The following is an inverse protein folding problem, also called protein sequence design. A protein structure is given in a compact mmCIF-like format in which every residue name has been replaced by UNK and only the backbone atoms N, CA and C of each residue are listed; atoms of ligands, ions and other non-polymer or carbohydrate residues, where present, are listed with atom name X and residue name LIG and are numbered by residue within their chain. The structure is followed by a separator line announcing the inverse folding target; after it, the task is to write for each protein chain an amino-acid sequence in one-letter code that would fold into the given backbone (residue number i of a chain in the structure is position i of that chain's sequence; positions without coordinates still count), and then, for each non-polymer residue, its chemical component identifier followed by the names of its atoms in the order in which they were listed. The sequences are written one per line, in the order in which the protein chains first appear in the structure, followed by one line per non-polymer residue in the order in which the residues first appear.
data_IF_009855930247
#
_entry.id   IF_009855930247
#
_cell.length_a   1.000
_cell.length_b   1.000
_cell.length_c   1.000
_cell.angle_alpha   90.00
_cell.angle_beta   90.00
_cell.angle_gamma   90.00
#
_symmetry.space_group_name_H-M   'P 1'
#
loop_
_entity.id
_entity.type
_entity.pdbx_description
1 polymer ?
#
# COMPACT_ATOMS: atom_id res chain seq x y z
N UNK A 1 8.91 -10.37 6.38
CA UNK A 1 8.02 -9.68 5.46
C UNK A 1 7.69 -8.56 5.73
N UNK A 2 7.94 -7.07 5.27
CA UNK A 2 7.22 -5.94 5.97
C UNK A 2 6.34 -6.01 5.90
N UNK A 3 5.93 -4.96 6.75
CA UNK A 3 4.76 -4.62 6.56
C UNK A 3 4.92 -3.09 6.31
N UNK A 4 3.74 -2.80 5.53
CA UNK A 4 3.33 -0.95 5.31
C UNK A 4 2.50 -0.88 5.90
N UNK A 5 2.22 0.31 6.74
CA UNK A 5 1.09 0.73 7.27
C UNK A 5 1.06 2.05 7.00
N UNK A 6 -0.39 2.12 6.75
CA UNK A 6 -1.03 3.02 5.44
C UNK A 6 -1.90 3.88 6.72
N UNK A 7 -2.32 4.97 6.23
CA UNK A 7 -3.32 5.45 7.13
C UNK A 7 -4.43 5.76 6.00
N UNK A 8 -5.84 5.77 5.67
CA UNK A 8 -6.91 6.57 4.26
C UNK A 8 -7.16 8.26 5.40
N UNK A 9 -7.25 8.87 4.07
CA UNK A 9 -7.59 10.59 4.97
C UNK A 9 -8.80 10.88 3.64
N UNK A 10 -9.49 11.95 3.61
CA UNK A 10 -10.64 12.13 2.88
C UNK A 10 -10.06 13.42 2.47
N UNK A 11 -10.38 13.62 1.31
CA UNK A 11 -10.35 15.40 0.62
C UNK A 11 -11.12 15.61 -0.36
N UNK A 12 -11.77 16.64 -0.54
CA UNK A 12 -12.77 16.98 -1.82
C UNK A 12 -13.36 15.83 -2.21
N UNK A 13 -13.88 15.01 -1.84
CA UNK A 13 -14.55 13.99 -1.92
C UNK A 13 -13.98 12.60 -2.46
N UNK A 14 -12.60 12.64 -2.07
CA UNK A 14 -11.70 11.59 -2.61
C UNK A 14 -11.31 11.07 -1.49
N UNK A 15 -10.99 9.52 -1.95
CA UNK A 15 -10.17 8.61 -0.13
C UNK A 15 -8.63 8.47 -1.03
N UNK A 16 -7.81 9.06 -0.33
CA UNK A 16 -6.29 8.50 -0.51
C UNK A 16 -5.82 7.89 0.51
N UNK A 17 -5.42 6.87 0.01
CA UNK A 17 -4.07 6.51 1.20
C UNK A 17 -2.72 7.04 0.96
N UNK A 18 -2.35 7.47 2.17
CA UNK A 18 -0.87 7.76 2.41
C UNK A 18 -0.15 6.70 3.63
N UNK A 19 1.31 6.20 3.57
CA UNK A 19 2.36 5.57 4.07
C UNK A 19 2.38 6.55 4.91
N UNK A 20 2.56 5.60 6.36
CA UNK A 20 2.53 6.60 7.93
C UNK A 20 4.48 6.36 8.15
N UNK A 21 4.63 5.10 8.01
CA UNK A 21 6.51 5.47 8.04
C UNK A 21 7.29 6.32 6.80
N UNK A 22 7.82 7.20 7.53
CA UNK A 22 8.66 7.81 6.57
C UNK A 22 9.84 7.34 6.30
N UNK A 23 10.27 5.92 6.31
CA UNK A 23 11.09 5.75 5.06
C UNK A 23 10.79 4.78 3.96
N UNK A 24 9.13 4.59 4.79
CA UNK A 24 8.37 3.31 3.53
C UNK A 24 7.88 4.48 2.55
N UNK A 25 7.49 5.32 3.20
CA UNK A 25 6.99 6.43 2.21
C UNK A 25 8.10 7.19 1.12
N UNK A 26 9.26 7.55 2.06
CA UNK A 26 10.18 8.00 0.86
C UNK A 26 10.72 7.16 -0.49
N UNK A 27 11.01 6.05 0.40
CA UNK A 27 11.02 5.01 -0.82
C UNK A 27 10.25 4.58 -1.96
N UNK A 28 8.76 4.55 -1.31
CA UNK A 28 7.50 4.05 -2.70
C UNK A 28 7.61 5.81 -3.49
N UNK A 29 7.77 6.99 -2.61
CA UNK A 29 7.81 7.79 -3.64
C UNK A 29 8.86 8.52 -4.89
N UNK A 30 9.78 7.58 -4.36
CA UNK A 30 11.28 7.49 -5.09
C UNK A 30 10.74 5.87 -6.66
N UNK A 31 10.18 5.39 -6.07
CA UNK A 31 9.60 4.25 -7.08
C UNK A 31 8.67 4.80 -7.70
N UNK A 32 7.50 5.42 -7.34
CA UNK A 32 6.48 5.64 -7.82
C UNK A 32 5.98 7.04 -7.94
N UNK A 33 6.99 8.19 -7.91
CA UNK A 33 6.75 9.59 -8.05
C UNK A 33 5.85 10.38 -7.38
N UNK A 34 5.29 9.69 -6.55
CA UNK A 34 3.72 9.85 -5.91
C UNK A 34 3.99 9.77 -4.39
N UNK A 35 3.58 11.17 -3.50
CA UNK A 35 3.52 10.77 -2.08
C UNK A 35 2.06 9.73 -1.50
N UNK A 36 0.79 9.93 -2.15
CA UNK A 36 -0.09 8.76 -1.89
C UNK A 36 -0.24 7.81 -2.62
N UNK A 37 -0.75 6.54 -2.05
CA UNK A 37 -0.50 5.18 -3.14
C UNK A 37 -2.28 4.72 -3.07
N UNK A 38 -2.34 4.28 -4.55
CA UNK A 38 -3.41 4.10 -5.14
C UNK A 38 -4.17 2.89 -4.57
N UNK A 39 -4.93 2.06 -4.95
CA UNK A 39 -5.43 1.07 -4.76
C UNK A 39 -4.47 0.10 -5.55
N UNK A 40 -4.34 0.34 -6.91
CA UNK A 40 -3.31 -0.22 -7.62
C UNK A 40 -1.96 -0.66 -7.25
N UNK A 41 -1.37 0.38 -6.55
CA UNK A 41 0.13 0.34 -5.56
C UNK A 41 -0.10 -0.91 -4.80
N UNK A 42 -1.01 -0.45 -4.05
CA UNK A 42 -1.23 -1.27 -2.53
C UNK A 42 -1.54 -2.85 -3.32
N UNK A 43 -1.98 -3.18 -4.63
CA UNK A 43 -2.21 -4.70 -4.89
C UNK A 43 -0.66 -4.88 -5.61
N UNK A 44 -0.20 -3.98 -5.91
CA UNK A 44 1.70 -4.61 -6.28
C UNK A 44 2.52 -4.98 -5.58
N UNK A 45 2.35 -3.67 -4.20
CA UNK A 45 3.10 -4.42 -3.18
C UNK A 45 3.05 -5.59 -1.96
N UNK A 46 1.41 -5.79 -2.38
CA UNK A 46 0.88 -6.85 -1.77
C UNK A 46 1.68 -8.67 -3.03
N UNK A 47 1.62 -8.04 -4.11
CA UNK A 47 2.06 -9.14 -4.84
C UNK A 47 3.61 -9.23 -5.06
N UNK A 48 3.78 -8.51 -4.46
CA UNK A 48 5.88 -8.41 -4.21
C UNK A 48 6.06 -8.75 -3.01
N UNK A 49 4.98 -9.20 -2.20
CA UNK A 49 5.16 -9.92 -0.83
C UNK A 49 4.86 -9.18 0.27
N UNK A 50 4.58 -7.71 0.37
CA UNK A 50 4.25 -6.92 1.10
C UNK A 50 3.00 -7.11 2.09
N UNK A 51 3.08 -7.13 3.24
CA UNK A 51 1.53 -7.09 3.89
C UNK A 51 1.23 -5.31 3.89
N UNK A 52 0.24 -5.39 4.09
CA UNK A 52 -0.28 -3.73 4.58
C UNK A 52 -1.60 -3.58 5.72
N UNK A 53 -0.76 -3.31 6.59
CA UNK A 53 -1.76 -3.11 7.81
C UNK A 53 -2.23 -4.58 8.08
N UNK A 54 -0.98 -5.63 8.40
CA UNK A 54 -0.80 -6.67 8.80
C UNK A 54 -1.59 -7.43 7.94
N UNK A 55 -1.88 -7.50 6.93
CA UNK A 55 -2.82 -8.44 5.81
C UNK A 55 -2.04 -8.05 4.47
N UNK A 56 -2.28 -9.41 3.66
CA UNK A 56 -2.06 -9.42 2.39
C UNK A 56 -3.32 -10.28 1.72
N UNK A 57 -4.13 -9.41 0.97
CA UNK A 57 -5.23 -10.38 0.43
C UNK A 57 -5.10 -11.08 -1.10
N UNK A 58 -3.65 -10.70 -1.69
CA UNK A 58 -3.40 -11.44 -2.79
C UNK A 58 -2.65 -12.48 -2.53
N UNK A 59 -2.29 -13.22 -1.19
CA UNK A 59 -2.12 -14.51 -0.74
C UNK A 59 -3.29 -15.64 -0.84
N UNK A 60 -4.63 -14.80 -0.31
CA UNK A 60 -6.08 -15.39 -0.22
C UNK A 60 -6.49 -15.74 -1.24
N UNK A 61 -6.12 -14.83 -2.33
CA UNK A 61 -7.11 -15.11 -3.45
C UNK A 61 -6.40 -16.24 -4.22
N UNK A 62 -5.03 -16.53 -4.55
CA UNK A 62 -3.78 -17.36 -4.67
C UNK A 62 -4.64 -18.59 -4.00
N UNK A 63 -4.92 -18.58 -2.73
CA UNK A 63 -5.29 -20.22 -2.14
C UNK A 63 -6.61 -20.18 -2.39
N UNK A 64 -7.43 -19.73 -2.95
CA UNK A 64 -8.34 -19.80 -3.64
C UNK A 64 -8.78 -20.62 -4.35
N UNK A 65 -7.70 -20.27 -5.93
CA UNK A 65 -7.34 -21.05 -6.93
C UNK A 65 -6.78 -22.08 -6.50
#
# INVERSE_FOLDING_TARGET
MTDIKTQTKTAFGQVRHYVVDEVQADALKTLTGKITVSDRDLVALQLLGFTINGVNYTQQLQLAV
#
